data_IF_038800494680
#
_entry.id   IF_038800494680
#
_cell.length_a   1.000
_cell.length_b   1.000
_cell.length_c   1.000
_cell.angle_alpha   90.00
_cell.angle_beta   90.00
_cell.angle_gamma   90.00
#
_symmetry.space_group_name_H-M   'P 1'
#
loop_
_entity.id
_entity.type
_entity.pdbx_description
1 polymer ?
#
# COMPACT_ATOMS: atom_id res chain seq x y z
N UNK A 1 2.68 -10.67 9.04
CA UNK A 1 2.61 -9.23 8.49
C UNK A 1 3.07 -8.52 8.00
N UNK A 2 2.75 -8.05 6.32
CA UNK A 2 4.01 -7.17 5.31
C UNK A 2 4.12 -5.51 6.01
N UNK A 3 5.26 -5.18 6.21
CA UNK A 3 5.00 -3.82 6.63
C UNK A 3 4.77 -3.21 5.52
N UNK A 4 3.89 -1.58 5.55
CA UNK A 4 3.69 -0.44 4.85
C UNK A 4 4.90 -0.27 3.65
N UNK A 5 6.41 -0.23 4.00
CA UNK A 5 7.25 -0.06 3.13
C UNK A 5 6.89 -1.24 2.49
N UNK A 6 7.46 -2.91 2.63
CA UNK A 6 7.59 -3.67 2.16
C UNK A 6 6.18 -3.98 0.86
N UNK A 7 4.94 -3.72 1.43
CA UNK A 7 3.36 -3.33 0.46
C UNK A 7 3.74 -2.30 -0.75
N UNK A 8 4.50 -1.13 -0.37
CA UNK A 8 4.93 0.16 -1.21
C UNK A 8 5.85 -0.80 -2.21
N UNK A 9 6.76 -1.05 -1.63
CA UNK A 9 7.82 -1.40 -2.68
C UNK A 9 7.80 -2.73 -3.55
N UNK A 10 6.62 -3.63 -3.37
CA UNK A 10 6.38 -4.92 -4.15
C UNK A 10 5.44 -3.93 -5.05
N UNK A 11 4.40 -2.96 -5.26
CA UNK A 11 3.59 -2.24 -5.88
C UNK A 11 4.81 -1.25 -6.77
N UNK A 12 5.69 -1.27 -6.37
CA UNK A 12 7.01 0.31 -7.23
C UNK A 12 7.61 -0.80 -8.17
N UNK A 13 7.78 -2.21 -7.92
CA UNK A 13 8.74 -3.44 -8.51
C UNK A 13 7.84 -3.64 -9.74
N UNK A 14 6.33 -3.41 -9.65
CA UNK A 14 5.38 -3.68 -10.79
C UNK A 14 5.09 -3.15 -11.75
N UNK A 15 5.58 -1.94 -12.00
CA UNK A 15 6.51 -0.29 -12.57
C UNK A 15 7.08 -0.69 -13.31
N UNK A 16 6.97 -0.29 -14.80
CA UNK A 16 8.47 -0.54 -15.71
C UNK A 16 8.84 1.16 -15.17
N UNK A 17 10.49 1.17 -15.35
CA UNK A 17 11.52 2.33 -15.60
C UNK A 17 10.35 3.43 -15.67
N UNK A 18 9.73 3.35 -16.93
CA UNK A 18 8.93 4.75 -17.28
C UNK A 18 8.04 5.29 -16.67
N UNK A 19 7.07 4.07 -16.42
CA UNK A 19 6.08 4.35 -15.23
C UNK A 19 6.87 5.07 -13.97
N UNK A 20 7.32 4.41 -13.35
CA UNK A 20 8.14 4.75 -12.09
C UNK A 20 8.67 6.09 -12.28
N UNK A 21 9.04 6.35 -13.60
CA UNK A 21 9.28 7.95 -13.76
C UNK A 21 8.58 8.62 -13.36
N UNK A 22 7.36 8.67 -14.31
CA UNK A 22 5.86 9.27 -14.25
C UNK A 22 5.49 9.30 -12.44
N UNK A 23 5.65 7.93 -12.09
CA UNK A 23 5.08 7.97 -10.88
C UNK A 23 6.04 9.19 -9.77
N UNK A 24 7.31 9.28 -10.07
CA UNK A 24 8.02 9.93 -9.69
C UNK A 24 8.04 11.76 -9.73
N UNK A 25 7.89 11.73 -11.03
CA UNK A 25 6.96 12.66 -11.49
C UNK A 25 5.74 13.33 -10.65
N UNK A 26 4.79 12.51 -10.23
CA UNK A 26 4.16 13.02 -9.76
C UNK A 26 3.98 13.36 -8.66
N UNK A 27 4.71 12.57 -7.87
CA UNK A 27 5.33 12.46 -6.07
C UNK A 27 5.85 13.77 -5.96
N UNK A 28 7.18 14.20 -7.33
CA UNK A 28 7.21 15.44 -6.84
C UNK A 28 6.35 16.92 -6.83
N UNK A 29 5.36 16.52 -7.58
CA UNK A 29 4.22 17.73 -7.28
C UNK A 29 3.55 17.98 -6.65
N UNK A 30 3.33 16.79 -5.15
CA UNK A 30 2.90 16.80 -3.82
C UNK A 30 3.82 17.62 -3.10
N UNK A 31 4.85 18.72 -3.60
CA UNK A 31 5.62 19.82 -2.21
C UNK A 31 6.31 19.28 -1.08
N UNK A 32 5.97 18.29 -0.93
CA UNK A 32 6.54 17.42 0.30
C UNK A 32 8.26 17.31 0.01
N UNK A 33 8.36 16.44 -1.21
CA UNK A 33 9.63 16.08 -1.97
C UNK A 33 10.59 17.01 -2.64
N UNK A 34 11.22 16.86 -2.01
CA UNK A 34 12.47 17.38 -2.93
C UNK A 34 12.78 16.86 -4.82
N UNK A 35 12.56 18.18 -5.21
CA UNK A 35 12.38 17.79 -6.47
C UNK A 35 14.51 17.11 -6.80
N UNK A 36 15.66 17.40 -6.28
CA UNK A 36 16.68 16.96 -6.14
C UNK A 36 17.17 16.04 -5.65
N UNK A 37 15.83 15.42 -4.71
CA UNK A 37 16.47 14.20 -4.07
C UNK A 37 15.61 12.76 -4.92
N UNK A 38 14.88 13.42 -5.77
CA UNK A 38 14.21 12.05 -6.65
C UNK A 38 14.48 12.03 -8.11
N UNK A 39 15.71 12.89 -8.20
CA UNK A 39 16.50 12.70 -9.37
C UNK A 39 17.29 11.13 -9.48
N UNK A 40 17.48 10.08 -10.26
CA UNK A 40 18.05 8.99 -9.95
C UNK A 40 17.66 7.99 -8.88
N UNK A 41 16.00 8.82 -8.30
CA UNK A 41 15.63 7.77 -7.05
C UNK A 41 14.82 6.12 -7.54
N UNK A 42 15.51 5.26 -6.70
CA UNK A 42 15.47 3.96 -6.35
C UNK A 42 14.04 3.90 -6.19
N UNK A 43 13.47 2.37 -6.69
CA UNK A 43 12.19 1.82 -6.16
C UNK A 43 12.00 2.36 -4.30
N UNK A 44 13.55 1.60 -3.84
CA UNK A 44 13.12 1.74 -2.31
C UNK A 44 13.67 3.23 -2.20
N UNK A 45 14.43 3.81 -2.59
CA UNK A 45 14.44 4.94 -1.89
C UNK A 45 13.31 6.52 -2.05
N UNK A 46 12.79 5.71 -2.95
CA UNK A 46 10.78 6.73 -3.61
C UNK A 46 9.99 6.42 -2.09
N UNK A 47 10.12 5.17 -1.94
CA UNK A 47 9.30 4.31 -0.80
C UNK A 47 9.75 5.23 0.72
N UNK A 48 10.90 4.84 0.67
CA UNK A 48 11.93 5.58 2.18
C UNK A 48 11.13 6.89 2.17
N UNK A 49 10.76 7.84 1.02
CA UNK A 49 10.75 9.07 1.26
C UNK A 49 9.48 9.41 1.35
N UNK A 50 8.85 8.70 0.96
CA UNK A 50 7.29 8.72 1.03
C UNK A 50 7.14 8.48 2.17
N UNK A 51 7.24 7.12 2.98
CA UNK A 51 6.94 7.13 4.23
C UNK A 51 7.67 8.14 5.71
N UNK A 52 8.83 8.58 5.39
CA UNK A 52 9.67 9.69 6.13
C UNK A 52 8.30 10.78 5.86
N UNK A 53 8.21 11.51 4.95
CA UNK A 53 7.52 12.37 4.54
C UNK A 53 6.46 12.47 5.01
N UNK A 54 4.98 11.08 4.88
CA UNK A 54 3.99 11.65 4.85
C UNK A 54 3.40 10.68 6.43
N UNK A 55 4.62 9.80 6.54
CA UNK A 55 4.26 8.70 7.62
C UNK A 55 3.50 7.45 7.09
N UNK A 56 3.37 6.05 7.26
CA UNK A 56 3.43 5.12 6.50
C UNK A 56 1.60 4.88 6.32
N UNK A 57 0.87 5.25 6.96
CA UNK A 57 -0.42 5.14 6.19
C UNK A 57 -0.86 6.57 5.35
N UNK A 58 -0.52 7.35 5.47
CA UNK A 58 -0.74 8.42 4.31
C UNK A 58 0.09 8.26 3.12
N UNK A 59 1.13 7.45 2.91
CA UNK A 59 2.37 7.10 2.03
C UNK A 59 1.36 6.20 1.33
N UNK A 60 0.36 5.25 1.54
CA UNK A 60 -0.09 4.45 0.95
C UNK A 60 -1.36 4.78 -0.05
N UNK A 61 -1.76 6.04 1.04
CA UNK A 61 -2.87 7.01 0.22
C UNK A 61 -2.61 7.04 -0.74
N UNK A 62 -1.38 8.61 -0.54
CA UNK A 62 -0.73 8.97 -1.74
C UNK A 62 -0.10 8.02 -3.15
N UNK A 63 0.41 6.81 -2.93
CA UNK A 63 0.62 5.80 -3.90
C UNK A 63 -0.52 5.32 -4.77
N UNK A 64 -1.33 5.14 -3.96
CA UNK A 64 -3.04 4.87 -4.76
C UNK A 64 -3.34 5.59 -5.29
N UNK A 65 -3.42 7.14 -4.84
CA UNK A 65 -3.70 8.20 -5.76
C UNK A 65 -3.09 8.51 -6.90
N UNK A 66 -1.52 8.19 -6.78
CA UNK A 66 -0.49 8.62 -8.03
C UNK A 66 -1.00 7.19 -9.14
N UNK A 67 -1.27 6.03 -8.56
CA UNK A 67 -1.53 4.96 -9.60
C UNK A 67 -2.91 5.27 -10.37
N UNK A 68 -3.31 5.79 -9.87
CA UNK A 68 -5.09 5.86 -10.21
C UNK A 68 -4.46 7.29 -11.69
N UNK A 69 -3.99 8.07 -11.43
CA UNK A 69 -3.69 9.30 -12.32
C UNK A 69 -3.16 8.54 -13.62
N UNK A 70 -1.74 7.48 -13.43
CA UNK A 70 -1.14 6.91 -14.32
C UNK A 70 -1.94 5.69 -14.75
N UNK A 71 -3.22 5.55 -14.61
CA UNK A 71 -3.91 4.34 -15.11
C UNK A 71 -3.95 2.79 -14.62
N UNK A 72 -2.72 3.08 -13.78
CA UNK A 72 -2.48 1.87 -12.94
C UNK A 72 -3.66 1.50 -12.12
N UNK A 73 -4.92 0.99 -12.63
CA UNK A 73 -5.86 0.97 -11.64
C UNK A 73 -5.91 0.00 -10.64
N UNK A 74 -5.72 -1.44 -11.70
CA UNK A 74 -5.27 -2.81 -11.13
C UNK A 74 -4.22 -2.94 -10.20
N UNK A 75 -3.26 -2.09 -10.31
CA UNK A 75 -1.91 -2.08 -9.03
C UNK A 75 -2.52 -1.43 -7.75
N UNK A 76 -3.37 -0.14 -8.14
CA UNK A 76 -3.73 0.55 -7.29
C UNK A 76 -4.65 -0.13 -5.88
N UNK A 77 -5.52 -0.46 -6.50
CA UNK A 77 -6.80 -1.87 -5.96
C UNK A 77 -6.13 -2.79 -5.03
N UNK A 78 -5.23 -3.63 -5.87
CA UNK A 78 -4.33 -4.51 -5.11
C UNK A 78 -3.40 -4.19 -4.03
N UNK A 79 -2.82 -2.59 -4.17
CA UNK A 79 -2.56 -2.48 -3.00
C UNK A 79 -3.13 -1.61 -1.50
N UNK A 80 -4.53 -1.44 -1.90
CA UNK A 80 -5.56 -0.90 -1.28
C UNK A 80 -5.81 -1.80 -0.27
N UNK A 81 -6.29 -3.02 -1.06
CA UNK A 81 -7.03 -4.31 -0.80
C UNK A 81 -5.86 -5.34 0.06
N UNK A 82 -4.47 -5.02 0.18
CA UNK A 82 -3.83 -5.73 0.96
C UNK A 82 -3.23 -4.87 2.39
N UNK A 83 -3.49 -3.75 1.79
CA UNK A 83 -3.71 -2.60 3.11
C UNK A 83 -4.55 -2.79 3.89
N UNK A 84 -6.33 -2.96 3.39
CA UNK A 84 -7.18 -3.07 3.65
C UNK A 84 -7.22 -4.26 5.08
N UNK A 85 -7.20 -5.56 4.07
CA UNK A 85 -6.72 -6.73 4.55
C UNK A 85 -5.75 -7.23 5.90
N UNK A 86 -4.59 -6.33 6.11
CA UNK A 86 -3.79 -6.25 6.95
C UNK A 86 -5.20 -5.49 8.48
N UNK A 87 -6.32 -4.95 8.35
CA UNK A 87 -6.41 -4.28 9.55
C UNK A 87 -8.16 -5.55 9.82
N UNK A 88 -8.22 -6.52 8.92
CA UNK A 88 -9.47 -7.67 9.35
C UNK A 88 -9.07 -8.64 9.94
N UNK A 89 -7.80 -8.68 10.04
CA UNK A 89 -7.48 -10.60 10.20
C UNK A 89 -7.61 -10.49 12.18
N UNK A 90 -8.20 -9.66 12.66
CA UNK A 90 -8.96 -9.45 14.28
C UNK A 90 -10.07 -9.29 13.96
N UNK A 91 -11.15 -10.10 13.20
CA UNK A 91 -13.00 -10.50 13.88
C UNK A 91 -13.19 -11.31 13.32
N UNK A 92 -12.47 -12.85 13.56
CA UNK A 92 -12.99 -14.15 13.22
C UNK A 92 -12.47 -15.03 14.33
N UNK A 93 -13.42 -14.74 15.88
CA UNK A 93 -13.77 -15.78 16.50
C UNK A 93 -15.26 -15.46 17.36
N UNK A 94 -16.23 -15.83 16.68
CA UNK A 94 -17.31 -16.35 17.60
C UNK A 94 -18.02 -17.71 16.43
N UNK A 95 -17.51 -18.50 16.62
CA UNK A 95 -17.92 -19.86 16.17
C UNK A 95 -18.89 -20.32 16.72
N UNK A 96 -20.31 -20.05 16.12
CA UNK A 96 -21.52 -21.33 16.07
C UNK A 96 -21.32 -21.99 17.08
N UNK A 97 -21.85 -21.86 18.62
CA UNK A 97 -22.18 -22.83 19.52
C UNK A 97 -23.27 -23.53 19.15
N UNK A 98 -23.55 -24.40 18.09
CA UNK A 98 -24.82 -25.09 18.38
C UNK A 98 -24.99 -25.94 19.50
N UNK A 99 -25.52 -25.65 20.39
CA UNK A 99 -25.90 -26.60 21.72
C UNK A 99 -26.59 -27.63 21.15
N UNK A 100 -26.70 -28.44 20.40
CA UNK A 100 -26.83 -30.16 20.20
C UNK A 100 -27.11 -30.42 22.13
N UNK A 101 -28.10 -30.26 23.34
CA UNK A 101 -27.71 -30.98 24.19
C UNK A 101 -28.02 -32.42 24.19
N UNK A 102 -27.20 -33.25 25.20
CA UNK A 102 -27.86 -34.52 24.78
C UNK A 102 -28.44 -35.18 25.23
N UNK A 103 -29.45 -36.26 24.53
CA UNK A 103 -30.25 -36.97 25.65
C UNK A 103 -29.37 -37.49 26.76
N UNK A 104 -30.17 -37.87 27.95
CA UNK A 104 -29.68 -38.71 29.37
C UNK A 104 -30.92 -38.99 29.71
N UNK A 105 -31.52 -40.38 29.79
CA UNK A 105 -32.10 -41.32 30.77
C UNK A 105 -34.18 -40.82 30.85
#
# INVERSE_FOLDING_TARGET
>A
MASVKELLVNSLKELEEAELKEFQWHLKDHERVAKSEMENADRLKTVNRMVACFGPEEAVKITVSILRKMQQNNLAEQLENKHKQGSTADKGQAALHDYTKPVAD
#
